data_IF_227394318913
#
_entry.id   IF_227394318913
#
_cell.length_a   1.000
_cell.length_b   1.000
_cell.length_c   1.000
_cell.angle_alpha   90.00
_cell.angle_beta   90.00
_cell.angle_gamma   90.00
#
_symmetry.space_group_name_H-M   'P 1'
#
loop_
_entity.id
_entity.type
_entity.pdbx_description
1 polymer ?
#
# COMPACT_ATOMS: atom_id res chain seq x y z
N UNK A 1 4.03 15.35 7.14
CA UNK A 1 4.42 13.73 7.07
C UNK A 1 4.40 12.97 8.15
N UNK A 2 3.47 13.32 9.40
CA UNK A 2 3.12 12.39 10.59
C UNK A 2 1.75 11.46 10.11
N UNK A 3 1.22 11.88 9.73
CA UNK A 3 -0.09 11.33 9.10
C UNK A 3 0.18 9.92 8.22
N UNK A 4 1.09 9.65 6.83
CA UNK A 4 1.70 8.87 6.71
C UNK A 4 2.53 8.15 7.87
N UNK A 5 3.23 8.06 8.38
CA UNK A 5 3.68 7.32 9.57
C UNK A 5 3.45 6.74 10.37
N UNK A 6 1.72 7.36 10.61
CA UNK A 6 0.77 7.27 11.77
C UNK A 6 -0.54 5.86 10.82
N UNK A 7 -0.61 6.27 9.78
CA UNK A 7 -1.64 5.71 8.91
C UNK A 7 -1.58 5.20 7.69
N UNK A 8 -0.28 5.11 7.30
CA UNK A 8 0.09 4.28 6.10
C UNK A 8 -0.80 2.74 5.80
N UNK A 9 -1.04 2.50 6.81
CA UNK A 9 -1.22 0.68 7.07
C UNK A 9 -2.46 0.74 6.56
N UNK A 10 -3.62 1.65 6.75
CA UNK A 10 -4.78 1.93 5.79
C UNK A 10 -4.97 2.07 4.95
N UNK A 11 -4.01 2.95 4.08
CA UNK A 11 -3.99 3.02 2.52
C UNK A 11 -4.46 1.53 1.83
N UNK A 12 -3.64 0.54 1.92
CA UNK A 12 -3.63 -0.66 1.31
C UNK A 12 -5.64 -1.12 1.28
N UNK A 13 -5.87 -1.38 2.26
CA UNK A 13 -6.97 -1.54 2.74
C UNK A 13 -8.25 -0.78 1.96
N UNK A 14 -8.39 0.40 2.19
CA UNK A 14 -8.83 1.54 1.52
C UNK A 14 -9.05 1.15 -0.32
N UNK A 15 -7.51 1.60 -0.71
CA UNK A 15 -7.02 1.28 -2.34
C UNK A 15 -7.82 -0.21 -2.54
N UNK A 16 -8.24 -1.16 -1.64
CA UNK A 16 -8.32 -2.28 -2.24
C UNK A 16 -9.86 -2.23 -2.14
N UNK A 17 -10.30 -1.76 -1.31
CA UNK A 17 -12.00 -2.18 -0.81
C UNK A 17 -12.73 -1.24 -2.40
N UNK A 18 -11.50 0.45 -2.39
CA UNK A 18 -12.17 1.14 -3.70
C UNK A 18 -12.42 0.50 -4.66
N UNK A 19 -11.20 -0.35 -5.18
CA UNK A 19 -11.07 -1.11 -6.57
C UNK A 19 -11.86 -2.09 -6.49
N UNK A 20 -12.16 -2.99 -5.46
CA UNK A 20 -12.51 -4.37 -5.31
C UNK A 20 -14.38 -3.63 -5.75
N UNK A 21 -15.08 -2.74 -5.14
CA UNK A 21 -16.40 -2.59 -5.18
C UNK A 21 -16.37 -1.31 -7.01
N UNK A 22 -15.45 -0.78 -7.25
CA UNK A 22 -15.24 -0.09 -8.18
C UNK A 22 -15.33 -0.87 -9.05
N UNK A 23 -14.73 -1.92 -9.43
CA UNK A 23 -15.02 -3.18 -10.49
C UNK A 23 -16.36 -3.80 -10.89
N UNK A 24 -16.76 -3.84 -9.71
CA UNK A 24 -17.98 -4.35 -9.63
C UNK A 24 -19.37 -3.69 -10.57
N UNK A 25 -19.22 -1.74 -10.42
CA UNK A 25 -19.75 -1.03 -11.30
C UNK A 25 -19.55 -1.16 -12.34
N UNK A 26 -18.37 -1.42 -12.56
CA UNK A 26 -17.93 -1.46 -14.14
C UNK A 26 -18.14 -2.88 -15.16
N UNK A 27 -19.24 -3.66 -14.09
CA UNK A 27 -19.61 -4.71 -14.92
C UNK A 27 -18.70 -6.21 -14.80
N UNK A 28 -17.38 -6.24 -13.80
CA UNK A 28 -17.08 -7.43 -13.40
C UNK A 28 -17.36 -8.07 -12.26
N UNK A 29 -18.21 -8.65 -12.56
CA UNK A 29 -18.89 -9.89 -11.60
C UNK A 29 -17.84 -10.97 -10.95
N UNK A 30 -17.19 -11.34 -11.67
CA UNK A 30 -16.23 -12.46 -10.87
C UNK A 30 -15.59 -11.77 -9.42
N UNK A 31 -16.00 -12.38 -8.59
CA UNK A 31 -15.66 -11.86 -6.93
C UNK A 31 -13.90 -12.38 -6.87
N UNK A 32 -13.37 -13.72 -7.44
CA UNK A 32 -12.30 -13.54 -7.38
C UNK A 32 -11.29 -12.95 -8.44
N UNK A 33 -11.99 -12.90 -9.96
CA UNK A 33 -10.93 -12.25 -10.45
C UNK A 33 -11.21 -10.73 -9.72
N UNK A 34 -11.93 -9.67 -9.23
CA UNK A 34 -11.73 -8.30 -9.05
C UNK A 34 -10.83 -8.65 -7.60
N UNK A 35 -11.00 -9.82 -6.82
CA UNK A 35 -10.15 -9.63 -5.37
C UNK A 35 -8.66 -9.68 -6.15
N UNK A 36 -8.64 -10.28 -7.21
CA UNK A 36 -6.76 -10.65 -7.56
C UNK A 36 -6.24 -9.01 -8.31
N UNK A 37 -7.04 -8.59 -9.06
CA UNK A 37 -7.14 -7.43 -9.43
C UNK A 37 -6.77 -6.45 -8.67
N UNK A 38 -7.62 -6.04 -7.74
CA UNK A 38 -7.48 -5.37 -6.59
C UNK A 38 -6.31 -5.56 -5.75
N UNK A 39 -6.12 -7.01 -5.45
CA UNK A 39 -4.87 -6.83 -4.89
C UNK A 39 -3.34 -6.50 -5.54
N UNK A 40 -3.34 -7.51 -6.58
CA UNK A 40 -2.51 -6.75 -7.23
C UNK A 40 -2.15 -5.01 -7.41
N UNK A 41 -3.14 -3.94 -7.75
CA UNK A 41 -2.91 -2.97 -8.10
C UNK A 41 -2.80 -2.45 -6.86
N UNK A 42 -3.43 -2.84 -5.58
CA UNK A 42 -3.30 -2.32 -4.74
C UNK A 42 -1.80 -1.95 -4.10
N UNK A 43 -1.19 -3.63 -4.06
CA UNK A 43 0.04 -3.69 -3.82
C UNK A 43 1.05 -2.78 -4.29
N UNK A 44 0.97 -2.26 -5.74
CA UNK A 44 1.39 -1.25 -5.98
C UNK A 44 1.26 0.26 -6.26
N UNK A 45 -0.03 0.71 -6.10
CA UNK A 45 -0.45 1.59 -4.80
C UNK A 45 -0.05 2.27 -3.38
N UNK A 46 -0.13 1.10 -2.69
CA UNK A 46 0.14 0.94 -1.67
C UNK A 46 1.62 1.22 -1.03
N UNK A 47 1.82 1.98 0.21
CA UNK A 47 3.13 2.44 0.70
C UNK A 47 3.64 0.63 1.42
N UNK A 48 4.96 0.86 1.03
CA UNK A 48 5.62 -0.62 1.85
C UNK A 48 6.59 -0.59 2.71
N UNK A 49 6.69 -1.53 3.93
CA UNK A 49 7.56 -0.84 4.93
C UNK A 49 8.41 -2.11 4.41
N UNK A 50 10.28 -1.93 4.09
CA UNK A 50 11.32 -2.30 4.57
C UNK A 50 11.71 -1.83 5.27
N UNK A 51 12.52 -3.24 5.94
CA UNK A 51 13.88 -3.39 6.89
C UNK A 51 14.88 -3.41 6.37
N UNK A 52 15.72 -2.25 6.79
CA UNK A 52 17.51 -2.04 6.26
C UNK A 52 18.29 -2.08 7.52
N UNK A 53 19.31 -2.85 7.17
CA UNK A 53 20.38 -3.11 8.06
C UNK A 53 20.97 -1.44 7.99
N UNK A 54 21.63 -0.93 8.96
CA UNK A 54 22.07 0.60 9.32
C UNK A 54 23.70 0.02 10.26
N UNK A 55 24.37 0.73 9.61
CA UNK A 55 25.66 0.42 10.84
C UNK A 55 25.12 0.89 12.32
N UNK A 56 24.23 2.14 12.46
CA UNK A 56 23.91 1.76 13.83
C UNK A 56 22.43 1.19 14.42
N UNK A 57 21.82 -0.15 13.03
CA UNK A 57 21.23 -0.80 13.91
C UNK A 57 19.97 -1.82 12.88
N UNK A 58 19.02 -1.91 12.85
CA UNK A 58 17.92 -2.14 11.86
C UNK A 58 16.87 -1.30 12.02
N UNK A 59 16.64 -0.35 10.82
CA UNK A 59 15.71 0.81 10.40
C UNK A 59 14.74 0.40 9.72
N UNK A 60 13.35 0.44 9.84
CA UNK A 60 12.53 0.26 8.95
C UNK A 60 12.01 1.70 8.49
N UNK A 61 11.67 1.38 6.93
CA UNK A 61 12.00 2.59 6.16
C UNK A 61 10.65 2.33 5.41
N UNK A 62 9.67 3.39 5.30
CA UNK A 62 8.46 3.37 4.43
C UNK A 62 8.82 3.82 2.59
N UNK A 63 8.43 3.00 1.93
CA UNK A 63 8.75 3.81 0.59
C UNK A 63 7.63 3.16 -0.27
N UNK A 64 7.44 4.38 -1.23
CA UNK A 64 6.33 4.14 -1.75
C UNK A 64 6.11 4.70 -3.28
N UNK A 65 5.69 4.69 -4.37
CA UNK A 65 5.68 4.43 -5.87
C UNK A 65 5.85 6.55 -5.38
N UNK A 66 4.63 7.00 -5.15
CA UNK A 66 4.54 8.83 -4.71
C UNK A 66 5.21 9.12 -4.00
N UNK A 67 6.45 8.55 -3.12
CA UNK A 67 6.95 9.23 -2.35
C UNK A 67 8.40 9.48 -2.98
N UNK A 68 9.04 10.78 -3.00
CA UNK A 68 10.53 11.16 -3.76
C UNK A 68 11.19 10.58 -2.99
N UNK A 69 11.35 10.50 -1.57
CA UNK A 69 12.43 9.88 -0.49
C UNK A 69 11.68 9.05 0.31
N UNK A 70 12.43 8.11 0.47
CA UNK A 70 11.74 7.30 1.26
C UNK A 70 11.74 7.36 3.16
N UNK A 71 10.47 7.37 4.25
CA UNK A 71 10.65 7.76 5.00
C UNK A 71 11.29 6.49 6.04
N UNK A 72 12.39 7.16 7.35
CA UNK A 72 12.63 6.59 8.00
C UNK A 72 11.26 6.56 9.17
N UNK A 73 10.87 5.09 9.69
CA UNK A 73 10.19 4.97 10.65
C UNK A 73 11.08 4.62 12.03
N UNK A 74 10.97 5.47 13.23
CA UNK A 74 11.83 5.81 14.31
C UNK A 74 11.18 4.70 15.39
#
# INVERSE_FOLDING_TARGET
MNFLKKYYFLIYPIVFVTLFFGMKFLGLESTITRAIIAAGIGIILSPRVKKIQTQSGEKKQLTWLFLKEPIILN
#
